data_IF_500256228677
#
_entry.id   IF_500256228677
#
_cell.length_a   1.000
_cell.length_b   1.000
_cell.length_c   1.000
_cell.angle_alpha   90.00
_cell.angle_beta   90.00
_cell.angle_gamma   90.00
#
_symmetry.space_group_name_H-M   'P 1'
#
loop_
_entity.id
_entity.type
_entity.pdbx_description
1 polymer ?
#
# COMPACT_ATOMS: atom_id res chain seq x y z
N UNK A 1 10.99 -15.10 -21.93
CA UNK A 1 10.47 -13.37 -21.86
C UNK A 1 8.92 -12.77 -21.43
N UNK A 2 8.90 -12.75 -20.16
CA UNK A 2 7.38 -12.78 -19.55
C UNK A 2 7.40 -11.75 -19.09
N UNK A 3 8.55 -11.10 -18.55
CA UNK A 3 8.66 -10.30 -17.67
C UNK A 3 8.14 -8.57 -18.16
N UNK A 4 8.16 -9.07 -20.00
CA UNK A 4 8.34 -7.74 -20.39
C UNK A 4 6.94 -7.44 -21.02
N UNK A 5 5.54 -8.11 -21.13
CA UNK A 5 4.34 -7.82 -21.10
C UNK A 5 3.63 -7.02 -20.71
N UNK A 6 2.96 -6.00 -21.07
CA UNK A 6 2.34 -5.16 -20.02
C UNK A 6 0.88 -5.63 -19.33
N UNK A 7 0.76 -6.82 -20.11
CA UNK A 7 -0.56 -7.71 -19.52
C UNK A 7 0.27 -8.40 -18.21
N UNK A 8 1.74 -8.71 -18.30
CA UNK A 8 1.80 -9.74 -17.20
C UNK A 8 1.50 -9.13 -15.89
N UNK A 9 2.22 -7.64 -15.34
CA UNK A 9 1.44 -6.68 -14.71
C UNK A 9 0.30 -6.97 -14.06
N UNK A 10 -0.63 -6.58 -14.65
CA UNK A 10 -2.29 -6.77 -14.72
C UNK A 10 -2.32 -8.07 -14.37
N UNK A 11 -2.02 -9.35 -15.12
CA UNK A 11 -2.32 -10.79 -14.10
C UNK A 11 -1.79 -10.87 -12.67
N UNK A 12 -0.65 -10.33 -12.40
CA UNK A 12 0.07 -10.73 -11.32
C UNK A 12 -0.82 -9.81 -10.19
N UNK A 13 -1.23 -8.75 -10.93
CA UNK A 13 -2.18 -7.79 -9.43
C UNK A 13 -3.64 -8.64 -9.15
N UNK A 14 -4.12 -9.08 -10.96
CA UNK A 14 -5.39 -9.94 -10.63
C UNK A 14 -5.36 -11.36 -9.90
N UNK A 15 -4.14 -12.05 -9.84
CA UNK A 15 -4.06 -12.67 -8.55
C UNK A 15 -3.87 -12.94 -7.49
N UNK A 16 -3.15 -11.67 -6.97
CA UNK A 16 -3.24 -11.16 -5.53
C UNK A 16 -4.62 -10.51 -5.64
N UNK A 17 -5.22 -9.84 -5.84
CA UNK A 17 -6.27 -8.98 -5.66
C UNK A 17 -7.63 -10.24 -5.65
N UNK A 18 -8.17 -10.38 -7.30
CA UNK A 18 -9.14 -10.92 -7.60
C UNK A 18 -9.69 -12.48 -6.97
N UNK A 19 -8.23 -13.40 -7.19
CA UNK A 19 -8.37 -14.92 -7.28
C UNK A 19 -8.16 -15.22 -5.64
N UNK A 20 -9.56 -14.64 -5.18
CA UNK A 20 -9.58 -14.98 -3.64
C UNK A 20 -9.55 -16.51 -3.03
N UNK A 21 -10.32 -17.66 -4.07
CA UNK A 21 -10.21 -18.63 -3.49
C UNK A 21 -8.44 -19.53 -3.52
N UNK A 22 -7.44 -18.42 -4.60
CA UNK A 22 -6.49 -19.13 -4.41
C UNK A 22 -5.18 -19.36 -2.86
N UNK A 23 -4.94 -20.35 -2.47
CA UNK A 23 -3.73 -20.11 -1.55
C UNK A 23 -3.19 -18.68 -1.26
N UNK A 24 -3.06 -18.08 -0.02
CA UNK A 24 -2.54 -16.94 0.33
C UNK A 24 -0.86 -16.64 -0.06
N UNK A 25 -0.42 -17.59 0.28
CA UNK A 25 0.74 -17.99 -0.33
C UNK A 25 1.10 -18.22 -1.94
N UNK A 26 0.21 -18.33 -2.45
CA UNK A 26 0.44 -17.98 -4.22
C UNK A 26 -0.09 -16.83 -4.02
N UNK A 27 -0.66 -16.59 -3.76
CA UNK A 27 -1.31 -14.68 -3.97
C UNK A 27 -0.11 -13.53 -3.68
N UNK A 28 -0.02 -14.24 -2.61
CA UNK A 28 1.43 -13.20 -1.97
C UNK A 28 2.60 -13.29 -3.06
N UNK A 29 3.20 -14.44 -2.94
CA UNK A 29 3.92 -14.93 -4.00
C UNK A 29 4.27 -14.06 -5.78
N UNK A 30 2.43 -14.11 -6.31
CA UNK A 30 2.46 -13.11 -8.03
C UNK A 30 2.47 -11.55 -6.96
N UNK A 31 1.87 -10.68 -6.29
CA UNK A 31 2.32 -9.64 -5.42
C UNK A 31 3.55 -8.78 -5.05
N UNK A 32 4.54 -10.62 -4.59
CA UNK A 32 6.75 -10.09 -4.69
C UNK A 32 6.86 -9.67 -5.85
N UNK A 33 6.05 -10.74 -6.74
CA UNK A 33 6.89 -10.96 -8.28
C UNK A 33 6.61 -9.05 -9.11
N UNK A 34 5.47 -9.02 -8.58
CA UNK A 34 4.77 -7.70 -9.22
C UNK A 34 5.23 -6.75 -8.37
N UNK A 35 5.66 -6.69 -7.21
CA UNK A 35 6.74 -5.59 -6.80
C UNK A 35 7.89 -5.36 -7.20
N UNK A 36 8.83 -6.74 -7.64
CA UNK A 36 9.99 -6.73 -8.68
C UNK A 36 9.65 -5.92 -9.84
N UNK A 37 8.56 -6.18 -10.74
CA UNK A 37 8.38 -5.82 -11.88
C UNK A 37 7.91 -4.01 -11.75
N UNK A 38 7.45 -3.41 -10.76
CA UNK A 38 7.11 -2.04 -10.52
C UNK A 38 8.46 -1.57 -9.97
N UNK A 39 9.26 -2.17 -9.34
CA UNK A 39 10.87 -1.38 -8.97
C UNK A 39 11.81 -1.53 -10.56
N UNK A 40 11.44 -2.25 -11.41
CA UNK A 40 12.23 -2.35 -12.78
C UNK A 40 11.79 -1.36 -13.92
N UNK A 41 10.20 -0.96 -13.96
CA UNK A 41 9.47 -0.91 -15.39
C UNK A 41 8.83 0.04 -15.02
N UNK A 42 8.10 0.25 -13.74
CA UNK A 42 7.23 0.87 -13.75
C UNK A 42 6.76 2.25 -14.32
N UNK A 43 8.14 3.28 -14.19
CA UNK A 43 7.93 4.66 -15.47
C UNK A 43 7.97 3.90 -16.89
N UNK A 44 7.46 2.93 -17.59
CA UNK A 44 7.76 1.81 -18.76
C UNK A 44 6.20 1.78 -19.07
N UNK A 45 5.48 1.16 -18.39
CA UNK A 45 3.86 1.06 -17.94
C UNK A 45 3.38 2.41 -18.73
N UNK A 46 2.56 2.04 -19.61
CA UNK A 46 1.57 2.75 -19.45
C UNK A 46 0.40 3.33 -19.06
N UNK A 47 -0.18 4.66 -18.84
CA UNK A 47 -1.06 4.79 -18.02
C UNK A 47 -1.91 3.93 -16.97
N UNK A 48 -2.99 3.37 -18.27
CA UNK A 48 -3.92 2.26 -18.14
C UNK A 48 -3.52 1.50 -16.94
N UNK A 49 -2.07 0.59 -17.47
CA UNK A 49 -2.05 -0.50 -16.99
C UNK A 49 -1.49 -0.06 -15.16
N UNK A 50 -0.82 1.38 -15.20
CA UNK A 50 -0.38 1.83 -13.80
C UNK A 50 -1.72 2.53 -13.03
N UNK A 51 -2.60 2.78 -13.64
CA UNK A 51 -3.93 3.00 -12.72
C UNK A 51 -4.46 1.67 -12.71
N UNK A 52 -4.53 0.47 -13.80
CA UNK A 52 -5.19 -0.56 -13.38
C UNK A 52 -4.45 -1.51 -11.72
N UNK A 53 -3.42 -1.12 -12.21
CA UNK A 53 -2.05 -1.71 -10.99
C UNK A 53 -2.58 -0.89 -9.30
N UNK A 54 -2.59 0.54 -9.43
CA UNK A 54 -2.86 1.07 -8.35
C UNK A 54 -4.23 0.62 -7.72
N UNK A 55 -5.40 0.63 -8.22
CA UNK A 55 -6.86 -0.11 -8.60
C UNK A 55 -6.73 -0.91 -7.73
N UNK A 56 -6.35 -2.44 -8.38
CA UNK A 56 -6.57 -3.67 -8.10
C UNK A 56 -5.46 -3.85 -6.69
N UNK A 57 -4.42 -3.24 -6.92
CA UNK A 57 -3.79 -3.74 -4.97
C UNK A 57 -4.46 -2.72 -3.94
N UNK A 58 -4.76 -1.17 -4.47
CA UNK A 58 -6.09 -0.82 -3.67
C UNK A 58 -6.56 -1.73 -2.65
N UNK A 59 -7.60 -2.06 -3.67
CA UNK A 59 -8.92 -3.29 -3.81
C UNK A 59 -8.31 -4.15 -2.39
N UNK A 60 -6.89 -4.70 -2.42
CA UNK A 60 -6.99 -5.77 -1.39
C UNK A 60 -5.94 -5.20 0.15
N UNK A 61 -6.19 -3.86 0.10
CA UNK A 61 -5.61 -3.30 1.34
C UNK A 61 -5.88 -4.01 2.61
N UNK A 62 -7.66 -4.03 2.40
CA UNK A 62 -8.12 -5.02 3.88
C UNK A 62 -8.25 -6.05 3.68
N UNK A 63 -7.62 -6.70 2.87
CA UNK A 63 -7.84 -8.33 2.67
C UNK A 63 -7.80 -9.21 4.06
N UNK A 64 -8.57 -10.43 4.43
CA UNK A 64 -8.85 -11.38 5.50
C UNK A 64 -6.95 -11.71 5.84
N UNK A 65 -6.06 -12.02 5.19
CA UNK A 65 -5.08 -12.34 5.70
C UNK A 65 -4.10 -11.47 5.50
N UNK A 66 -3.66 -11.14 6.86
CA UNK A 66 -2.49 -10.32 7.13
C UNK A 66 -1.28 -10.24 6.17
N UNK A 67 -0.92 -11.35 5.65
CA UNK A 67 0.23 -11.78 4.82
C UNK A 67 -0.58 -10.95 3.36
N UNK A 68 -1.58 -10.82 2.92
CA UNK A 68 -1.78 -10.10 2.00
C UNK A 68 -1.65 -8.88 2.15
N UNK A 69 -2.15 -8.45 2.94
CA UNK A 69 -2.06 -7.06 3.56
C UNK A 69 -1.03 -5.99 3.63
N UNK A 70 0.37 -7.05 4.39
CA UNK A 70 1.79 -6.83 4.20
C UNK A 70 2.08 -6.51 2.73
N UNK A 71 2.30 -7.40 1.54
CA UNK A 71 2.49 -7.40 0.49
C UNK A 71 2.05 -6.49 -0.38
N UNK A 72 0.57 -5.98 0.06
CA UNK A 72 -0.48 -4.78 -0.59
C UNK A 72 0.40 -3.67 -0.23
N UNK A 73 0.81 -3.43 1.13
CA UNK A 73 1.63 -2.27 1.52
C UNK A 73 2.86 -2.09 1.05
N UNK A 74 3.40 -3.37 0.77
CA UNK A 74 5.14 -2.88 0.39
C UNK A 74 4.66 -2.44 -1.54
N UNK A 75 3.95 -3.02 -2.20
CA UNK A 75 3.47 -2.94 -3.42
C UNK A 75 3.48 -1.07 -3.53
N UNK A 76 2.13 -0.96 -2.64
CA UNK A 76 1.94 0.42 -2.96
C UNK A 76 3.13 1.34 -2.63
N UNK A 77 4.23 1.08 -1.57
CA UNK A 77 5.47 1.90 -0.94
C UNK A 77 6.26 1.92 -2.24
N UNK A 78 6.45 0.66 -2.92
CA UNK A 78 7.28 0.89 -3.95
C UNK A 78 6.70 1.15 -5.43
N UNK A 79 5.63 1.70 -5.23
CA UNK A 79 4.46 2.41 -6.68
C UNK A 79 4.81 3.68 -6.02
N UNK A 80 4.76 4.30 -4.49
CA UNK A 80 5.07 5.69 -4.45
C UNK A 80 6.47 5.87 -4.45
N UNK A 81 7.65 5.33 -4.27
CA UNK A 81 9.30 5.35 -4.62
C UNK A 81 9.21 5.37 -5.98
N UNK A 82 9.46 4.47 -7.29
CA UNK A 82 8.98 4.98 -8.40
C UNK A 82 8.56 5.84 -8.46
N UNK A 83 7.27 6.25 -8.30
CA UNK A 83 6.31 7.77 -8.86
C UNK A 83 7.25 8.55 -8.44
N UNK A 84 8.27 9.18 -7.45
CA UNK A 84 9.11 10.13 -6.74
C UNK A 84 8.52 10.97 -6.03
N UNK A 85 7.63 10.43 -5.08
CA UNK A 85 6.82 10.63 -3.74
C UNK A 85 5.39 10.45 -4.34
N UNK A 86 4.66 10.57 -3.33
CA UNK A 86 3.43 10.89 -3.73
C UNK A 86 2.89 11.54 -4.44
N UNK A 87 3.33 12.63 -4.70
CA UNK A 87 2.96 13.83 -5.60
C UNK A 87 1.77 13.47 -6.78
N UNK A 88 2.67 12.30 -7.75
CA UNK A 88 1.95 12.09 -8.95
C UNK A 88 0.76 10.09 -8.76
N UNK A 89 0.42 10.52 -7.41
CA UNK A 89 -0.76 9.63 -6.83
C UNK A 89 -1.23 10.27 -5.84
N UNK A 90 -1.80 12.15 -5.94
CA UNK A 90 -2.28 12.52 -4.61
C UNK A 90 -3.23 12.20 -3.87
N UNK A 91 -4.12 11.20 -4.49
CA UNK A 91 -5.55 10.34 -3.92
C UNK A 91 -5.13 9.71 -2.72
N UNK A 92 -3.58 9.04 -2.79
CA UNK A 92 -3.68 7.89 -2.04
C UNK A 92 -3.66 7.61 -0.45
N UNK A 93 -3.20 9.25 0.02
CA UNK A 93 -2.84 9.39 1.52
C UNK A 93 -3.95 9.95 1.77
N UNK A 94 -4.85 11.22 1.68
CA UNK A 94 -6.37 11.04 1.59
C UNK A 94 -7.43 10.05 2.02
N UNK A 95 -7.16 8.46 0.66
CA UNK A 95 -7.82 7.71 0.70
C UNK A 95 -7.44 6.34 2.03
N UNK A 96 -6.09 6.30 2.34
CA UNK A 96 -5.68 5.49 3.18
C UNK A 96 -6.24 6.04 4.99
N UNK A 97 -6.21 7.47 5.11
CA UNK A 97 -6.84 8.16 6.26
C UNK A 97 -8.38 7.52 6.63
N UNK A 98 -8.76 7.93 5.24
CA UNK A 98 -10.09 7.45 5.15
C UNK A 98 -10.42 6.07 5.80
N UNK A 99 -9.64 5.38 5.40
CA UNK A 99 -9.63 3.53 5.76
C UNK A 99 -9.45 3.57 7.30
N UNK A 100 -8.75 4.57 7.97
CA UNK A 100 -8.13 4.49 9.42
C UNK A 100 -9.63 4.72 10.20
N UNK A 101 -10.33 5.78 9.53
CA UNK A 101 -11.87 5.92 10.02
C UNK A 101 -12.70 5.16 10.45
N UNK A 102 -13.04 4.00 9.05
CA UNK A 102 -13.43 2.82 9.20
C UNK A 102 -14.00 2.12 10.37
N UNK A 103 -15.06 1.22 10.71
CA UNK A 103 -14.88 0.50 11.98
C UNK A 103 -14.70 -0.76 11.46
N UNK A 104 -13.71 -1.35 10.66
CA UNK A 104 -13.28 -2.35 10.05
C UNK A 104 -11.44 -2.56 10.56
N UNK A 105 -11.25 -3.55 11.10
CA UNK A 105 -9.92 -3.57 11.71
C UNK A 105 -8.97 -3.93 10.84
N UNK A 106 -9.37 -4.88 9.66
CA UNK A 106 -8.34 -5.04 8.50
C UNK A 106 -8.29 -3.62 7.22
N UNK A 107 -9.16 -2.88 6.96
CA UNK A 107 -9.06 -1.77 7.03
C UNK A 107 -8.06 -0.76 7.51
N UNK A 108 -8.00 -0.54 9.16
CA UNK A 108 -7.47 0.15 9.45
C UNK A 108 -5.96 -0.40 9.73
N UNK A 109 -5.52 -2.00 9.94
CA UNK A 109 -4.30 -2.04 10.26
C UNK A 109 -3.87 -2.14 8.78
N UNK A 110 -4.23 -2.41 7.69
CA UNK A 110 -3.79 -2.33 6.48
C UNK A 110 -3.49 -0.99 5.82
N UNK A 111 -4.42 0.11 5.83
CA UNK A 111 -3.96 1.00 5.77
C UNK A 111 -2.62 1.57 6.67
N UNK A 112 -3.00 1.51 8.15
CA UNK A 112 -2.10 1.92 8.94
C UNK A 112 -0.64 1.32 8.61
N UNK A 113 -0.28 0.12 8.20
CA UNK A 113 0.84 -0.84 7.79
C UNK A 113 1.11 -0.23 6.26
N UNK A 114 0.31 0.45 5.67
CA UNK A 114 1.36 1.43 4.27
C UNK A 114 1.38 2.79 4.29
N UNK A 115 0.82 3.44 5.83
CA UNK A 115 0.99 5.12 6.05
C UNK A 115 2.42 4.98 6.71
N UNK A 116 2.50 3.56 7.58
CA UNK A 116 4.34 3.62 8.11
C UNK A 116 5.28 3.22 7.23
N UNK A 117 4.87 2.89 6.06
CA UNK A 117 5.96 2.34 5.30
C UNK A 117 6.04 3.38 4.37
N UNK A 118 5.03 4.23 3.56
CA UNK A 118 5.46 5.38 3.32
C UNK A 118 6.13 6.17 3.63
N UNK A 119 6.00 6.50 5.07
CA UNK A 119 6.54 7.88 5.84
C UNK A 119 8.17 7.13 6.15
N UNK A 120 8.50 5.94 5.94
CA UNK A 120 9.43 5.43 6.43
C UNK A 120 10.42 5.83 5.49
N UNK A 121 9.88 4.72 4.25
CA UNK A 121 10.71 5.05 2.73
C UNK A 121 10.66 6.65 2.05
N UNK A 122 9.58 6.85 1.92
CA UNK A 122 9.61 8.39 1.32
C UNK A 122 9.37 9.81 1.89
N UNK A 123 9.98 9.57 3.47
CA UNK A 123 9.45 10.40 4.78
C UNK A 123 10.41 12.10 3.80
N UNK A 124 11.42 11.80 3.17
CA UNK A 124 12.16 13.02 2.83
C UNK A 124 11.50 13.91 1.73
N UNK A 125 10.64 13.43 0.80
CA UNK A 125 9.65 13.25 -0.28
C UNK A 125 8.05 13.95 0.14
N UNK A 126 7.83 13.82 1.50
CA UNK A 126 6.55 14.28 2.22
C UNK A 126 6.77 15.95 2.19
N UNK A 127 5.64 16.48 2.34
CA UNK A 127 5.49 18.10 2.80
C UNK A 127 4.54 17.62 3.79
N UNK A 128 5.08 18.57 5.26
CA UNK A 128 4.77 17.99 5.99
C UNK A 128 3.02 18.66 6.35
N UNK A 129 3.04 19.99 5.93
CA UNK A 129 1.57 20.41 5.71
C UNK A 129 0.44 19.75 5.24
N UNK A 130 0.95 19.56 3.72
CA UNK A 130 -0.05 18.77 3.16
C UNK A 130 -0.21 16.98 3.35
N UNK A 131 0.87 16.32 3.21
CA UNK A 131 0.38 14.88 3.49
C UNK A 131 0.82 14.40 5.13
N UNK A 132 1.34 14.76 5.74
CA UNK A 132 1.93 14.37 7.33
C UNK A 132 0.26 14.97 8.48
N UNK A 133 0.27 16.38 8.95
CA UNK A 133 -0.68 17.74 9.36
C UNK A 133 -2.41 16.42 9.14
N UNK A 134 -2.52 16.13 8.16
CA UNK A 134 -3.88 15.75 7.71
C UNK A 134 -4.45 14.30 8.23
N UNK A 135 -3.18 13.58 8.46
CA UNK A 135 -2.99 11.99 8.92
C UNK A 135 -3.17 12.29 10.24
N UNK A 136 -2.00 13.04 10.91
CA UNK A 136 -1.92 13.27 12.68
C UNK A 136 -2.65 12.73 13.50
N UNK A 137 -4.36 13.56 13.27
CA UNK A 137 -5.40 13.37 14.29
C UNK A 137 -6.07 12.00 14.53
N UNK A 138 -5.88 11.34 12.96
CA UNK A 138 -6.49 10.39 13.11
C UNK A 138 -5.39 9.27 13.08
N UNK A 139 -4.40 9.30 13.09
CA UNK A 139 -2.89 8.19 13.75
C UNK A 139 -2.73 8.59 15.36
N UNK A 140 -3.00 9.82 15.78
CA UNK A 140 -3.14 9.73 17.29
C UNK A 140 -4.26 9.12 18.09
N UNK A 141 -5.70 9.01 17.38
CA UNK A 141 -6.28 8.61 17.99
C UNK A 141 -6.36 6.52 17.74
N UNK A 142 -5.25 6.02 17.40
CA UNK A 142 -4.77 4.19 17.63
C UNK A 142 -3.49 4.43 18.69
N UNK A 143 -3.47 5.43 19.33
CA UNK A 143 -2.43 5.24 20.58
C UNK A 143 -2.92 4.75 21.59
N UNK A 144 -4.03 4.97 21.76
CA UNK A 144 -4.87 4.14 22.94
C UNK A 144 -6.08 3.42 22.98
N UNK A 145 -5.84 2.46 21.31
CA UNK A 145 -6.44 1.76 20.63
C UNK A 145 -6.11 0.58 21.98
N UNK A 146 -6.96 -0.34 21.96
CA UNK A 146 -6.86 -1.79 22.44
C UNK A 146 -6.17 -2.58 21.78
N UNK A 147 -5.78 -3.13 20.90
CA UNK A 147 -4.98 -3.43 20.07
C UNK A 147 -3.27 -2.85 19.86
N UNK A 148 -2.32 -3.57 20.30
CA UNK A 148 -1.11 -3.16 21.02
C UNK A 148 -0.56 -3.11 19.53
N UNK A 149 -0.71 -3.70 18.91
CA UNK A 149 -0.41 -3.79 17.27
C UNK A 149 -0.35 -2.27 16.69
N UNK A 150 -1.63 -1.64 16.77
CA UNK A 150 -2.11 -0.31 16.20
C UNK A 150 -1.07 0.39 17.30
N UNK A 151 -1.79 0.66 18.70
CA UNK A 151 -0.34 0.84 19.59
C UNK A 151 0.80 1.38 19.33
N UNK A 152 1.47 0.33 18.95
CA UNK A 152 2.99 0.36 19.11
C UNK A 152 3.65 0.31 17.51
N UNK A 153 2.68 0.74 16.46
CA UNK A 153 3.31 0.22 15.22
C UNK A 153 3.82 2.01 15.11
N UNK A 154 3.98 3.01 16.04
CA UNK A 154 4.55 4.59 15.41
C UNK A 154 5.63 4.77 16.55
N UNK A 155 6.17 3.25 17.23
CA UNK A 155 7.39 3.56 17.85
C UNK A 155 8.49 4.27 17.03
N UNK A 156 8.22 4.09 15.46
CA UNK A 156 9.27 4.58 14.90
C UNK A 156 9.44 6.04 14.76
N UNK A 157 8.10 7.10 14.50
CA UNK A 157 8.23 7.94 14.95
C UNK A 157 8.16 9.21 16.50
N UNK A 158 8.57 8.37 17.40
CA UNK A 158 8.70 8.81 18.65
C UNK A 158 10.14 9.23 19.17
N UNK A 159 11.46 9.03 18.23
CA UNK A 159 12.12 9.90 18.79
C UNK A 159 12.93 10.50 17.53
#
# INVERSE_FOLDING_TARGET
>A
MLNGHQSFCCYLVHILSGMKEEQEASRSLAGLILKNNVRSQWTKYPDDVREFVKTNTLASIADPSALIRATVGIIITTIVVEENGVGHWPTLLPYLGHLLEQPDPNMQEGSMGAIQKIFEDSGDRLDTEQHVHPLMPKILSFFSSESAKMRYGWHIFSL
#
